data_IF_186458824591
#
_entry.id   IF_186458824591
#
_cell.length_a   1.000
_cell.length_b   1.000
_cell.length_c   1.000
_cell.angle_alpha   90.00
_cell.angle_beta   90.00
_cell.angle_gamma   90.00
#
_symmetry.space_group_name_H-M   'P 1'
#
loop_
_entity.id
_entity.type
_entity.pdbx_description
1 polymer ?
#
# COMPACT_ATOMS: atom_id res chain seq x y z
N UNK A 1 -1.29 6.65 6.70
CA UNK A 1 0.11 6.36 7.69
C UNK A 1 0.88 7.10 6.96
N UNK A 2 2.37 7.65 7.97
CA UNK A 2 3.09 8.26 7.67
C UNK A 2 4.43 7.33 6.92
N UNK A 3 5.19 7.91 6.48
CA UNK A 3 6.48 7.16 5.83
C UNK A 3 6.71 6.89 7.14
N UNK A 4 7.27 7.20 8.62
CA UNK A 4 7.98 6.83 9.72
C UNK A 4 7.17 5.13 9.60
N UNK A 5 5.95 5.28 10.05
CA UNK A 5 4.85 4.33 10.33
C UNK A 5 5.32 2.84 9.40
N UNK A 6 5.27 3.50 7.88
CA UNK A 6 5.64 2.63 6.65
C UNK A 6 7.18 2.01 6.96
N UNK A 7 7.99 2.95 7.28
CA UNK A 7 9.54 2.12 7.39
C UNK A 7 9.29 1.43 9.16
N UNK A 8 8.67 1.19 9.82
CA UNK A 8 8.26 0.02 10.66
C UNK A 8 7.84 -1.66 10.50
N UNK A 9 7.56 -1.24 8.85
CA UNK A 9 6.51 -2.37 8.64
C UNK A 9 7.34 -3.20 8.47
N UNK A 10 6.80 -4.90 7.95
CA UNK A 10 7.77 -6.26 7.53
C UNK A 10 6.83 -6.76 6.89
N UNK A 11 7.89 -7.61 6.13
CA UNK A 11 7.13 -8.83 5.13
C UNK A 11 6.04 -9.31 6.12
N UNK A 12 4.93 -9.98 5.63
CA UNK A 12 4.06 -10.59 6.74
C UNK A 12 2.82 -9.69 7.59
N UNK A 13 3.25 -8.34 7.20
CA UNK A 13 2.05 -7.19 8.17
C UNK A 13 1.56 -7.11 7.86
N UNK A 14 0.12 -7.22 8.19
CA UNK A 14 -1.26 -7.22 7.89
C UNK A 14 -1.57 -5.62 8.03
N UNK A 15 -2.10 -4.94 6.74
CA UNK A 15 -2.38 -3.63 6.55
C UNK A 15 -3.95 -3.32 5.89
N UNK A 16 -4.79 -2.54 6.37
CA UNK A 16 -5.91 -2.25 5.87
C UNK A 16 -5.84 -1.14 4.83
N UNK A 17 -5.96 -1.53 3.99
CA UNK A 17 -6.29 -0.09 2.59
C UNK A 17 -7.72 -0.18 2.61
N UNK A 18 -7.41 1.54 3.05
CA UNK A 18 -8.58 1.97 3.04
C UNK A 18 -9.69 2.64 1.99
N UNK A 19 -8.33 3.07 0.99
CA UNK A 19 -9.40 3.54 -0.46
C UNK A 19 -9.63 2.21 -1.00
N UNK A 20 -9.27 1.11 -0.99
CA UNK A 20 -10.18 -0.09 -2.14
C UNK A 20 -11.30 -0.52 -0.99
N UNK A 21 -10.99 -0.49 0.25
CA UNK A 21 -12.35 -0.71 1.59
C UNK A 21 -13.32 -0.15 1.68
N UNK A 22 -13.00 1.63 0.75
CA UNK A 22 -14.05 2.38 0.44
C UNK A 22 -14.85 2.25 -0.72
N UNK A 23 -13.98 2.15 -2.01
CA UNK A 23 -14.48 1.92 -3.57
C UNK A 23 -15.24 0.70 -3.53
N UNK A 24 -14.72 -0.50 -2.98
CA UNK A 24 -15.84 -1.91 -2.60
C UNK A 24 -16.44 -2.19 -1.55
N UNK A 25 -17.05 -1.19 -0.77
CA UNK A 25 -17.56 -1.06 0.17
C UNK A 25 -17.55 -2.48 1.65
N UNK A 26 -16.16 -3.02 1.27
CA UNK A 26 -15.64 -4.31 1.89
C UNK A 26 -14.48 -3.68 2.30
N UNK A 27 -13.94 -4.72 3.57
CA UNK A 27 -12.62 -4.75 4.29
C UNK A 27 -12.05 -5.37 3.35
N UNK A 28 -10.56 -4.42 2.91
CA UNK A 28 -9.57 -4.73 2.33
C UNK A 28 -8.55 -5.31 2.93
N UNK A 29 -8.15 -6.42 3.51
CA UNK A 29 -7.05 -6.73 4.01
C UNK A 29 -5.40 -6.86 3.30
N UNK A 30 -4.70 -6.41 3.32
CA UNK A 30 -3.47 -6.63 2.73
C UNK A 30 -2.31 -6.89 3.27
N UNK A 31 -1.50 -7.70 2.86
CA UNK A 31 -0.27 -8.41 3.53
C UNK A 31 0.60 -7.50 2.43
N UNK A 32 1.93 -7.21 3.89
CA UNK A 32 3.53 -6.29 3.20
C UNK A 32 3.73 -7.87 2.29
N UNK A 33 4.22 -7.68 0.72
CA UNK A 33 4.87 -8.61 0.27
C UNK A 33 6.78 -7.80 0.38
N UNK A 34 7.14 -7.05 0.32
CA UNK A 34 8.30 -6.43 0.15
C UNK A 34 8.47 -5.18 0.77
N UNK A 35 9.59 -5.11 1.39
CA UNK A 35 9.88 -3.74 2.25
C UNK A 35 11.39 -3.44 1.74
N UNK A 36 11.13 -2.14 1.11
CA UNK A 36 13.28 -1.64 0.14
C UNK A 36 13.13 -0.31 0.60
N UNK A 37 14.36 -0.16 0.00
CA UNK A 37 14.73 1.63 0.24
C UNK A 37 13.67 2.54 -0.36
N UNK A 38 13.15 2.24 -1.19
CA UNK A 38 12.10 2.71 -2.02
C UNK A 38 10.75 2.86 -1.43
N UNK A 39 10.29 1.76 -0.82
CA UNK A 39 8.83 1.76 -0.29
C UNK A 39 8.59 0.47 -0.04
N UNK A 40 6.93 0.02 0.02
CA UNK A 40 6.28 -1.04 0.66
C UNK A 40 5.66 -1.64 -0.87
N UNK A 41 5.53 -2.32 -0.52
CA UNK A 41 4.47 -3.31 -1.63
C UNK A 41 3.73 -4.08 -1.18
N UNK A 42 2.41 -4.36 -1.44
CA UNK A 42 1.51 -4.83 -0.88
C UNK A 42 0.10 -5.40 -1.84
N UNK A 43 -0.38 -6.62 -0.98
CA UNK A 43 -0.95 -7.34 -1.83
C UNK A 43 -2.11 -7.67 -1.21
N UNK A 44 -3.73 -8.02 -1.76
CA UNK A 44 -4.62 -9.10 -1.16
C UNK A 44 -4.69 -10.40 -1.43
N UNK A 45 -5.18 -10.87 -0.53
CA UNK A 45 -5.12 -12.45 -0.17
C UNK A 45 -6.79 -12.87 -0.88
N UNK A 46 -7.17 -11.86 -1.11
CA UNK A 46 -8.78 -11.87 -0.80
C UNK A 46 -9.15 -12.55 -2.62
N UNK A 47 -10.00 -13.25 -2.68
CA UNK A 47 -10.57 -13.74 -4.09
C UNK A 47 -11.46 -12.89 -4.65
N UNK A 48 -12.14 -11.55 -4.00
CA UNK A 48 -12.55 -11.08 -5.13
C UNK A 48 -11.71 -10.17 -5.49
N UNK A 49 -10.83 -10.04 -5.25
CA UNK A 49 -9.58 -8.80 -5.91
C UNK A 49 -8.72 -9.45 -6.54
N UNK A 50 -8.99 -10.99 -6.97
CA UNK A 50 -7.88 -11.87 -7.79
C UNK A 50 -7.98 -11.40 -8.93
N UNK A 51 -6.59 -10.78 -9.48
CA UNK A 51 -5.76 -10.13 -10.07
C UNK A 51 -5.72 -8.62 -10.63
N UNK A 52 -5.91 -7.91 -9.39
CA UNK A 52 -5.43 -6.29 -8.91
C UNK A 52 -4.08 -6.65 -8.50
N UNK A 53 -3.27 -5.84 -9.24
CA UNK A 53 -1.90 -5.68 -9.40
C UNK A 53 -1.26 -5.59 -8.13
N UNK A 54 -0.13 -5.87 -7.27
CA UNK A 54 0.14 -5.54 -5.92
C UNK A 54 0.51 -3.74 -6.12
N UNK A 55 -0.08 -3.45 -5.03
CA UNK A 55 0.24 -1.64 -4.64
C UNK A 55 1.19 -1.39 -4.10
N UNK A 56 2.01 -0.46 -4.73
CA UNK A 56 3.50 0.12 -4.29
C UNK A 56 3.04 1.38 -3.60
N UNK A 57 3.74 1.64 -2.45
CA UNK A 57 3.57 2.71 -1.64
C UNK A 57 4.89 3.75 -1.35
N UNK A 58 5.46 4.39 -2.05
CA UNK A 58 6.73 5.03 -2.03
C UNK A 58 6.56 5.58 -1.06
N UNK A 59 8.36 5.85 -0.29
CA UNK A 59 8.27 6.70 0.45
C UNK A 59 8.30 8.09 0.36
N UNK A 60 8.90 8.25 -0.79
CA UNK A 60 9.34 9.39 -1.48
C UNK A 60 7.76 9.88 -2.26
N UNK A 61 6.94 9.71 -1.72
CA UNK A 61 5.55 11.07 -2.54
C UNK A 61 6.30 12.35 -2.04
N UNK A 62 7.06 12.65 -3.67
CA UNK A 62 7.49 14.20 -3.96
C UNK A 62 6.25 14.90 -4.18
N UNK A 63 5.28 15.00 -3.30
CA UNK A 63 4.00 15.94 -3.86
C UNK A 63 4.47 17.62 -3.90
N UNK A 64 5.65 18.13 -4.29
CA UNK A 64 6.28 18.79 -4.86
C UNK A 64 6.55 18.90 -6.15
N UNK A 65 7.16 18.05 -6.96
CA UNK A 65 7.48 17.73 -8.10
C UNK A 65 6.32 17.56 -8.94
N UNK A 66 5.01 18.09 -8.91
CA UNK A 66 3.67 18.04 -9.62
C UNK A 66 3.02 19.42 -9.95
N UNK A 67 3.59 20.45 -9.19
CA UNK A 67 2.96 21.74 -8.90
C UNK A 67 3.99 22.77 -9.94
N UNK A 68 5.03 21.99 -10.83
CA UNK A 68 5.61 22.70 -12.11
C UNK A 68 5.96 22.29 -13.97
N UNK A 69 4.29 22.07 -13.58
CA UNK A 69 4.37 21.54 -14.95
C UNK A 69 3.04 22.85 -15.79
#
# INVERSE_FOLDING_TARGET
>A
MTQQEMKQLKIGDKILDLEVSQNFGKKSICEVIEVDETGILITTNDKDFEGAYPHRFLFECDYNSIQNI
#
